data_IF_670596208057
#
_entry.id   IF_670596208057
#
_cell.length_a   1.000
_cell.length_b   1.000
_cell.length_c   1.000
_cell.angle_alpha   90.00
_cell.angle_beta   90.00
_cell.angle_gamma   90.00
#
_symmetry.space_group_name_H-M   'P 1'
#
loop_
_entity.id
_entity.type
_entity.pdbx_description
1 polymer ?
#
# COMPACT_ATOMS: atom_id res chain seq x y z
N UNK A 1 3.01 15.08 -42.20
CA UNK A 1 2.60 13.47 -41.61
C UNK A 1 2.36 13.79 -40.37
N UNK A 2 1.18 13.54 -39.33
CA UNK A 2 1.05 13.78 -37.57
C UNK A 2 1.43 12.22 -37.04
N UNK A 3 2.10 12.87 -36.58
CA UNK A 3 2.88 11.63 -35.43
C UNK A 3 1.59 11.35 -34.45
N UNK A 4 1.74 10.25 -34.28
CA UNK A 4 0.60 9.07 -33.36
C UNK A 4 1.94 9.06 -32.00
N UNK A 5 1.19 9.73 -30.98
CA UNK A 5 2.12 9.63 -29.55
C UNK A 5 1.36 9.14 -29.03
N UNK A 6 2.16 7.42 -29.21
CA UNK A 6 2.19 6.12 -28.06
C UNK A 6 2.53 7.13 -27.12
N UNK A 7 1.57 7.43 -25.87
CA UNK A 7 1.28 6.82 -24.31
C UNK A 7 1.48 5.60 -23.81
N UNK A 8 2.66 5.45 -23.83
CA UNK A 8 3.15 4.05 -22.63
C UNK A 8 2.69 4.36 -21.61
N UNK A 9 1.14 3.93 -21.08
CA UNK A 9 0.71 3.64 -20.12
C UNK A 9 1.98 3.20 -18.75
N UNK A 10 2.32 4.40 -17.91
CA UNK A 10 2.96 3.44 -16.78
C UNK A 10 1.89 3.28 -15.80
N UNK A 11 2.39 1.52 -16.04
CA UNK A 11 1.53 1.07 -15.17
C UNK A 11 1.50 1.71 -13.06
N UNK A 12 0.39 2.16 -13.33
CA UNK A 12 0.27 2.30 -11.64
C UNK A 12 0.15 1.16 -10.60
N UNK A 13 1.41 1.14 -9.72
CA UNK A 13 1.34 0.34 -8.76
C UNK A 13 1.20 1.23 -7.63
N UNK A 14 0.26 0.73 -6.94
CA UNK A 14 0.25 1.17 -5.40
C UNK A 14 0.20 0.35 -4.29
N UNK A 15 1.73 1.10 -3.60
CA UNK A 15 2.19 -0.33 -2.76
C UNK A 15 1.57 0.28 -0.96
N UNK A 16 1.21 -0.59 -0.07
CA UNK A 16 0.85 0.15 0.83
C UNK A 16 0.88 -1.16 2.21
N UNK A 17 2.54 -0.77 3.36
CA UNK A 17 2.48 -0.72 4.47
C UNK A 17 1.53 -1.15 5.49
N UNK A 18 0.52 -2.03 5.48
CA UNK A 18 -0.46 -1.88 6.28
C UNK A 18 -0.05 -2.09 7.66
N UNK A 19 -0.97 -0.80 8.22
CA UNK A 19 -0.25 -0.75 10.02
C UNK A 19 0.54 -0.13 10.42
N UNK A 20 1.56 0.13 9.14
CA UNK A 20 2.76 0.94 9.38
C UNK A 20 3.58 2.19 8.44
N UNK A 21 4.55 2.72 8.76
CA UNK A 21 5.30 3.69 7.90
C UNK A 21 5.42 3.30 6.53
N UNK A 22 5.86 4.29 5.85
CA UNK A 22 6.23 4.01 4.48
C UNK A 22 8.40 3.24 4.46
N UNK A 23 8.04 2.47 3.78
CA UNK A 23 9.09 1.84 3.67
C UNK A 23 9.61 1.19 1.93
N UNK A 24 10.97 1.02 2.08
CA UNK A 24 11.77 0.59 0.54
C UNK A 24 12.02 -1.07 0.58
N UNK A 25 11.16 -1.55 -0.05
CA UNK A 25 11.94 -2.76 -0.51
C UNK A 25 13.20 -3.30 -0.95
N UNK A 26 13.97 -4.45 -1.06
CA UNK A 26 15.01 -4.61 -1.59
C UNK A 26 15.20 -4.44 -2.86
N UNK A 27 14.17 -4.54 -3.88
CA UNK A 27 13.97 -4.26 -5.05
C UNK A 27 14.22 -2.54 -5.25
N UNK A 28 13.91 -1.90 -4.32
CA UNK A 28 13.83 -0.36 -4.27
C UNK A 28 12.72 0.20 -4.86
N UNK A 29 11.47 -0.38 -4.21
CA UNK A 29 10.06 -0.49 -4.60
C UNK A 29 9.38 0.46 -3.09
N UNK A 30 8.64 1.64 -3.72
CA UNK A 30 8.13 2.14 -2.64
C UNK A 30 6.46 1.64 -2.03
N UNK A 31 6.47 1.38 -0.57
CA UNK A 31 5.69 0.86 -0.02
C UNK A 31 5.27 1.80 0.98
N UNK A 32 4.27 3.13 0.49
CA UNK A 32 3.67 3.89 1.12
C UNK A 32 2.74 3.86 2.66
N UNK A 33 3.44 4.62 3.86
CA UNK A 33 2.68 4.73 4.68
C UNK A 33 1.42 4.31 4.71
N UNK A 34 0.17 3.60 5.44
CA UNK A 34 -1.05 2.88 6.00
C UNK A 34 -2.01 4.49 6.31
N UNK A 35 -2.65 4.34 5.98
CA UNK A 35 -3.52 5.68 5.74
C UNK A 35 -4.85 5.63 5.44
N UNK A 36 -5.87 6.70 6.01
CA UNK A 36 -7.28 6.87 6.15
C UNK A 36 -7.38 7.38 4.25
N UNK A 37 -8.31 6.74 4.39
CA UNK A 37 -8.81 7.08 2.25
C UNK A 37 -9.48 8.73 2.54
N UNK A 38 -8.86 8.98 1.36
CA UNK A 38 -9.62 10.33 0.79
C UNK A 38 -10.40 10.86 -0.17
N UNK A 39 -11.18 11.56 -0.66
CA UNK A 39 -12.01 11.40 -2.10
C UNK A 39 -10.58 11.60 -2.96
N UNK A 40 -10.89 11.16 -4.30
CA UNK A 40 -9.37 11.24 -5.12
C UNK A 40 -8.31 10.59 -4.70
N UNK A 41 -8.50 9.73 -3.82
CA UNK A 41 -6.98 9.03 -3.56
C UNK A 41 -7.27 7.02 -2.76
N UNK A 42 -6.44 6.81 -2.32
CA UNK A 42 -6.14 5.38 -2.00
C UNK A 42 -6.83 5.50 0.21
N UNK A 43 -6.73 4.30 0.50
CA UNK A 43 -6.90 4.14 1.63
C UNK A 43 -8.31 3.17 2.47
N UNK A 44 -7.98 3.12 3.67
CA UNK A 44 -8.82 2.27 4.54
C UNK A 44 -10.28 3.25 5.34
N UNK A 45 -11.23 2.93 4.44
CA UNK A 45 -12.45 3.58 4.52
C UNK A 45 -13.31 3.80 5.96
N UNK A 46 -12.79 2.84 6.77
CA UNK A 46 -12.80 2.74 8.14
C UNK A 46 -11.47 2.32 9.04
N UNK A 47 -10.77 2.95 8.98
CA UNK A 47 -9.47 3.28 9.95
C UNK A 47 -10.07 3.21 10.88
N UNK A 48 -10.53 4.13 12.04
CA UNK A 48 -10.76 4.19 13.20
C UNK A 48 -11.18 3.06 14.16
N UNK A 49 -11.89 1.86 13.37
CA UNK A 49 -12.87 0.79 12.90
C UNK A 49 -11.60 -0.37 13.16
N UNK A 50 -10.55 -0.16 12.68
CA UNK A 50 -9.36 -1.32 12.47
C UNK A 50 -8.50 -0.81 13.80
N UNK A 51 -7.58 -2.13 14.34
CA UNK A 51 -6.34 -2.45 15.00
C UNK A 51 -4.91 -2.94 14.26
N UNK A 52 -4.24 -2.31 14.63
CA UNK A 52 -3.10 -2.81 14.46
C UNK A 52 -1.81 -3.79 15.28
N UNK A 53 -1.52 -4.66 14.79
CA UNK A 53 -1.11 -5.39 15.53
C UNK A 53 0.47 -5.53 14.69
N UNK A 54 1.29 -5.49 16.06
CA UNK A 54 3.45 -5.49 15.01
C UNK A 54 4.10 -6.86 15.86
N UNK A 55 4.93 -6.94 15.08
CA UNK A 55 5.97 -8.19 15.78
C UNK A 55 6.90 -7.22 15.86
N UNK A 56 8.35 -7.77 16.69
CA UNK A 56 9.40 -7.45 16.58
C UNK A 56 10.20 -8.90 15.98
N UNK A 57 10.05 -9.86 16.04
CA UNK A 57 10.22 -11.38 15.23
C UNK A 57 10.88 -11.06 14.08
N UNK A 58 11.98 -11.95 13.83
CA UNK A 58 12.41 -11.62 12.06
C UNK A 58 11.44 -12.58 11.57
N UNK A 59 10.69 -12.11 10.78
CA UNK A 59 9.91 -13.31 9.66
C UNK A 59 10.95 -13.63 8.50
N UNK A 60 11.05 -14.91 8.22
CA UNK A 60 11.79 -15.94 7.70
C UNK A 60 11.44 -15.72 6.16
N UNK A 61 11.96 -16.20 5.21
CA UNK A 61 11.89 -16.59 3.72
C UNK A 61 11.32 -15.12 3.06
N UNK A 62 11.74 -14.23 3.04
CA UNK A 62 11.32 -12.93 2.79
C UNK A 62 12.67 -12.11 2.94
N UNK A 63 13.15 -11.24 1.93
CA UNK A 63 14.07 -10.35 2.03
C UNK A 63 13.56 -9.00 2.81
N UNK A 64 11.91 -8.63 2.90
CA UNK A 64 11.78 -7.83 3.23
C UNK A 64 10.45 -7.51 4.33
N UNK A 65 11.07 -8.13 5.61
CA UNK A 65 10.48 -8.51 7.14
C UNK A 65 9.85 -7.56 7.68
N UNK A 66 10.09 -6.12 7.04
CA UNK A 66 9.49 -5.22 7.67
C UNK A 66 7.96 -5.24 7.16
N UNK A 67 7.70 -5.41 5.77
CA UNK A 67 6.80 -5.37 5.33
C UNK A 67 5.48 -6.29 5.71
N UNK A 68 5.94 -7.42 6.46
CA UNK A 68 4.93 -8.46 7.26
C UNK A 68 5.41 -8.35 8.65
N UNK A 69 5.97 -7.56 9.59
CA UNK A 69 6.24 -7.02 11.02
C UNK A 69 4.59 -6.74 11.51
N UNK A 70 3.80 -5.91 10.19
CA UNK A 70 3.18 -5.38 10.80
C UNK A 70 1.37 -5.67 10.14
N UNK A 71 0.54 -5.83 10.71
CA UNK A 71 -0.90 -5.97 10.09
C UNK A 71 -1.93 -4.81 10.51
N UNK A 72 -3.14 -4.41 9.49
CA UNK A 72 -4.09 -3.93 10.16
C UNK A 72 -5.16 -4.79 9.94
N UNK A 73 -5.85 -5.01 10.94
CA UNK A 73 -7.16 -5.90 11.21
C UNK A 73 -7.72 -5.27 12.04
N UNK A 74 -9.54 -5.88 11.40
CA UNK A 74 -10.85 -5.60 12.63
C UNK A 74 -12.29 -6.29 11.98
N UNK A 75 -12.88 -6.33 12.37
CA UNK A 75 -13.93 -7.46 12.01
C UNK A 75 -14.64 -7.10 10.98
N UNK A 76 -14.68 -5.75 10.25
CA UNK A 76 -14.68 -5.23 8.87
C UNK A 76 -13.60 -4.23 8.12
N UNK A 77 -12.64 -4.88 7.34
CA UNK A 77 -11.79 -3.56 7.00
C UNK A 77 -12.01 -3.76 5.27
N UNK A 78 -11.85 -2.24 5.00
CA UNK A 78 -13.21 -1.90 3.34
C UNK A 78 -11.71 -1.13 3.16
N UNK A 79 -10.77 -1.01 2.24
CA UNK A 79 -10.17 -0.52 1.31
C UNK A 79 -11.08 0.07 0.18
N UNK A 80 -10.32 1.36 -0.18
CA UNK A 80 -10.42 1.79 -1.68
C UNK A 80 -9.66 2.48 -2.28
N UNK A 81 -9.33 2.45 -3.56
CA UNK A 81 -8.32 2.96 -4.67
C UNK A 81 -9.43 3.47 -5.32
N UNK A 82 -9.21 5.17 -5.81
CA UNK A 82 -10.07 5.81 -6.66
C UNK A 82 -8.68 5.75 -7.95
N UNK A 83 -9.23 4.93 -9.07
CA UNK A 83 -8.08 4.75 -9.93
C UNK A 83 -8.44 5.27 -11.54
N UNK A 84 -7.59 5.71 -12.52
CA UNK A 84 -8.19 6.79 -13.22
C UNK A 84 -8.97 5.16 -14.11
N UNK A 85 -10.04 5.77 -15.35
CA UNK A 85 -10.52 4.78 -16.27
C UNK A 85 -9.39 4.59 -17.70
#
# INVERSE_FOLDING_TARGET
MKAKTSTAGSSLHIRVNLGSEEYKDSKGEIWHADKAYTPGSWGCLNLPQTDVLTTTDRISDTEDPVLFQSVRMGEEMIYRFDLPN
#
